data_IF_456625377275
#
_entry.id   IF_456625377275
#
_cell.length_a   1.000
_cell.length_b   1.000
_cell.length_c   1.000
_cell.angle_alpha   90.00
_cell.angle_beta   90.00
_cell.angle_gamma   90.00
#
_symmetry.space_group_name_H-M   'P 1'
#
loop_
_entity.id
_entity.type
_entity.pdbx_description
1 polymer ?
#
# COMPACT_ATOMS: atom_id res chain seq x y z
N UNK A 1 -35.07 4.28 34.17
CA UNK A 1 -35.60 2.66 34.03
C UNK A 1 -35.30 1.96 35.28
N UNK A 2 -36.17 0.20 35.28
CA UNK A 2 -35.75 -0.66 36.46
C UNK A 2 -34.76 -1.50 35.85
N UNK A 3 -33.73 -0.87 36.42
CA UNK A 3 -32.10 -1.92 35.91
C UNK A 3 -31.74 -2.45 37.32
N UNK A 4 -32.15 -3.81 37.26
CA UNK A 4 -31.39 -4.62 38.57
C UNK A 4 -29.77 -5.25 37.96
N UNK A 5 -29.09 -6.33 39.08
CA UNK A 5 -28.16 -7.38 38.46
C UNK A 5 -29.01 -8.15 37.59
N UNK A 6 -29.59 -8.68 37.41
CA UNK A 6 -30.68 -9.40 37.13
C UNK A 6 -31.28 -9.05 35.25
N UNK A 7 -31.00 -7.77 35.06
CA UNK A 7 -31.18 -7.55 33.71
C UNK A 7 -32.21 -6.42 33.61
N UNK A 8 -32.47 -5.53 32.39
CA UNK A 8 -32.55 -4.98 32.18
C UNK A 8 -34.34 -4.80 31.69
N UNK A 9 -35.44 -4.30 32.41
CA UNK A 9 -36.72 -4.75 31.67
C UNK A 9 -37.13 -3.95 30.87
N UNK A 10 -38.24 -4.75 30.15
CA UNK A 10 -38.38 -4.81 28.92
C UNK A 10 -40.03 -4.36 28.81
N UNK A 11 -40.13 -2.83 29.03
CA UNK A 11 -41.88 -2.25 28.89
C UNK A 11 -42.59 -2.87 28.20
N UNK A 12 -42.35 -3.16 26.96
CA UNK A 12 -43.37 -4.15 25.80
C UNK A 12 -44.02 -4.76 26.51
N UNK A 13 -43.08 -5.90 27.67
CA UNK A 13 -43.77 -7.43 27.78
C UNK A 13 -43.17 -7.92 29.33
N UNK A 14 -42.59 -7.45 30.11
CA UNK A 14 -42.19 -6.93 31.36
C UNK A 14 -41.20 -8.27 31.63
N UNK A 15 -40.89 -8.70 31.00
CA UNK A 15 -39.75 -9.63 30.94
C UNK A 15 -38.45 -8.67 31.32
N UNK A 16 -37.08 -9.61 32.15
CA UNK A 16 -36.18 -8.92 32.21
C UNK A 16 -34.75 -9.60 31.22
N UNK A 17 -34.01 -8.43 30.38
CA UNK A 17 -32.82 -9.02 29.24
C UNK A 17 -31.52 -8.68 29.72
N UNK A 18 -30.32 -9.22 29.27
CA UNK A 18 -29.25 -8.70 29.50
C UNK A 18 -28.87 -7.69 28.52
N UNK A 19 -29.95 -7.59 27.82
CA UNK A 19 -29.58 -6.72 26.54
C UNK A 19 -31.14 -6.38 26.03
N UNK A 20 -31.71 -5.50 25.84
CA UNK A 20 -33.12 -5.04 25.01
C UNK A 20 -32.85 -4.95 23.48
N UNK A 21 -31.80 -4.97 23.44
CA UNK A 21 -31.47 -4.50 21.34
C UNK A 21 -31.84 -5.48 20.54
N UNK A 22 -31.13 -6.84 20.96
CA UNK A 22 -31.62 -8.07 19.98
C UNK A 22 -33.03 -8.50 20.21
N UNK A 23 -33.46 -8.32 21.55
CA UNK A 23 -35.07 -8.63 21.71
C UNK A 23 -36.12 -7.87 21.51
N UNK A 24 -35.71 -6.59 21.60
CA UNK A 24 -36.47 -5.82 20.85
C UNK A 24 -36.86 -6.16 19.18
N UNK A 25 -35.83 -6.16 18.47
CA UNK A 25 -35.69 -6.42 17.29
C UNK A 25 -36.21 -7.53 16.41
N UNK A 26 -36.34 -8.82 17.78
CA UNK A 26 -36.42 -10.26 17.11
C UNK A 26 -38.22 -10.53 18.04
N UNK A 27 -38.71 -9.79 18.86
CA UNK A 27 -40.26 -9.88 19.39
C UNK A 27 -41.22 -8.90 19.51
N UNK A 28 -40.66 -7.53 19.24
CA UNK A 28 -41.82 -6.44 18.99
C UNK A 28 -41.06 -5.68 17.84
N UNK A 29 -40.05 -5.98 17.15
CA UNK A 29 -40.03 -5.36 15.56
C UNK A 29 -39.54 -3.98 15.96
N UNK A 30 -38.81 -3.61 17.06
CA UNK A 30 -38.44 -2.10 17.28
C UNK A 30 -36.99 -1.76 17.04
N UNK A 31 -36.54 -0.98 16.40
CA UNK A 31 -35.49 -0.24 16.91
C UNK A 31 -35.14 0.34 18.00
N UNK A 32 -34.38 0.37 18.85
CA UNK A 32 -34.11 0.85 20.07
C UNK A 32 -34.38 2.66 20.03
N UNK A 33 -33.81 3.06 18.77
CA UNK A 33 -34.67 4.42 19.14
C UNK A 33 -35.84 4.54 18.89
N UNK A 34 -36.61 3.79 18.51
CA UNK A 34 -38.10 4.16 18.66
C UNK A 34 -38.40 3.21 19.88
N UNK A 35 -37.91 2.37 20.28
CA UNK A 35 -38.27 2.04 21.69
C UNK A 35 -37.96 2.96 23.13
N UNK A 36 -36.68 3.95 22.65
CA UNK A 36 -36.38 4.99 24.01
C UNK A 36 -37.84 6.10 23.20
N UNK A 37 -38.06 6.50 22.42
CA UNK A 37 -38.69 7.62 22.00
C UNK A 37 -40.34 7.33 22.53
N UNK A 38 -40.36 6.03 22.46
CA UNK A 38 -41.88 5.36 22.66
C UNK A 38 -42.07 5.66 24.41
N UNK A 39 -40.78 5.02 25.23
CA UNK A 39 -40.63 5.46 26.37
C UNK A 39 -39.53 6.44 27.40
N UNK A 40 -40.11 7.29 26.77
CA UNK A 40 -38.98 8.77 27.08
C UNK A 40 -37.60 8.01 27.55
N UNK A 41 -37.20 7.54 27.01
CA UNK A 41 -35.45 6.75 27.67
C UNK A 41 -34.31 8.02 27.35
N UNK A 42 -33.54 8.22 28.15
CA UNK A 42 -32.57 9.63 27.44
C UNK A 42 -31.75 8.39 26.82
N UNK A 43 -30.85 9.13 25.41
CA UNK A 43 -30.22 8.33 24.31
C UNK A 43 -28.77 7.66 25.35
N UNK A 44 -28.46 8.27 26.62
CA UNK A 44 -27.45 8.07 26.96
C UNK A 44 -27.42 6.80 28.50
N UNK A 45 -28.95 6.27 28.16
CA UNK A 45 -29.27 5.56 28.92
C UNK A 45 -28.72 3.92 28.40
N UNK A 46 -28.10 2.98 28.76
CA UNK A 46 -28.06 2.05 28.25
C UNK A 46 -28.65 0.89 28.50
N UNK A 47 -29.03 0.75 27.52
CA UNK A 47 -30.41 -1.04 27.85
C UNK A 47 -30.00 -2.22 27.81
N UNK A 48 -28.49 -2.31 28.67
CA UNK A 48 -28.02 -3.63 28.70
C UNK A 48 -27.06 -3.49 30.04
N UNK A 49 -27.43 -4.58 30.88
CA UNK A 49 -26.45 -5.09 32.05
C UNK A 49 -24.85 -4.34 31.91
N UNK A 50 -24.26 -3.89 32.53
CA UNK A 50 -23.03 -3.13 32.51
C UNK A 50 -22.15 -4.86 32.41
N UNK A 51 -22.43 -5.48 33.14
CA UNK A 51 -21.78 -6.95 33.11
C UNK A 51 -21.86 -7.67 31.87
N UNK A 52 -23.08 -7.54 30.57
CA UNK A 52 -22.80 -8.10 29.70
C UNK A 52 -21.61 -7.97 29.06
N UNK A 53 -20.70 -8.81 29.52
CA UNK A 53 -19.31 -9.05 29.02
C UNK A 53 -19.10 -9.08 27.66
N UNK A 54 -18.55 -8.21 26.55
CA UNK A 54 -18.34 -8.83 25.25
C UNK A 54 -18.13 -10.23 25.25
N UNK A 55 -19.28 -11.56 24.34
CA UNK A 55 -18.89 -13.02 24.60
C UNK A 55 -17.42 -12.93 24.82
N UNK A 56 -16.50 -14.02 25.53
CA UNK A 56 -15.40 -14.49 25.69
C UNK A 56 -15.27 -14.91 24.04
N UNK A 57 -14.23 -14.17 23.40
CA UNK A 57 -14.26 -14.67 21.76
C UNK A 57 -13.55 -16.24 22.19
N UNK A 58 -13.76 -17.11 21.24
CA UNK A 58 -13.08 -18.43 21.12
C UNK A 58 -11.50 -18.08 20.80
N UNK A 59 -10.95 -19.00 20.92
CA UNK A 59 -9.54 -18.71 20.79
C UNK A 59 -9.34 -19.45 19.48
N UNK A 60 -8.84 -18.46 18.43
CA UNK A 60 -8.73 -18.33 17.48
C UNK A 60 -7.33 -18.42 16.39
N UNK A 61 -7.03 -19.63 15.63
CA UNK A 61 -5.28 -18.76 15.03
C UNK A 61 -5.57 -17.43 14.30
N UNK A 62 -3.74 -17.55 14.00
CA UNK A 62 -3.36 -16.56 13.34
C UNK A 62 -3.67 -16.60 11.73
N UNK A 63 -4.41 -15.85 11.30
CA UNK A 63 -4.44 -16.24 9.52
C UNK A 63 -3.24 -16.19 8.81
N UNK A 64 -1.82 -15.47 9.32
CA UNK A 64 -0.56 -16.20 9.15
C UNK A 64 -0.12 -16.70 9.23
N UNK A 65 0.42 -17.01 10.58
CA UNK A 65 1.20 -18.00 11.40
C UNK A 65 0.90 -19.30 12.15
N UNK A 66 -0.87 -19.40 12.10
CA UNK A 66 -1.48 -20.17 12.83
C UNK A 66 -1.29 -20.10 14.66
N UNK A 67 -1.22 -19.11 15.02
CA UNK A 67 -0.36 -18.82 16.58
C UNK A 67 -1.66 -18.35 17.21
N UNK A 68 -2.45 -19.42 18.41
CA UNK A 68 -3.63 -18.92 18.91
C UNK A 68 -3.44 -17.83 19.29
N UNK A 69 -4.38 -17.16 19.34
CA UNK A 69 -5.38 -15.59 19.39
C UNK A 69 -6.18 -15.55 20.65
N UNK A 70 -5.92 -15.34 21.52
CA UNK A 70 -7.02 -14.63 22.47
C UNK A 70 -7.71 -13.42 22.80
N UNK A 71 -6.83 -12.51 21.66
CA UNK A 71 -6.78 -11.51 21.57
C UNK A 71 -7.99 -11.40 19.89
N UNK A 72 -8.59 -9.73 20.35
CA UNK A 72 -8.99 -9.27 18.85
C UNK A 72 -8.09 -9.19 17.99
N UNK A 73 -8.65 -9.99 16.40
CA UNK A 73 -7.55 -9.54 15.52
C UNK A 73 -7.58 -10.91 14.58
N UNK A 74 -7.07 -10.75 13.37
CA UNK A 74 -6.88 -11.73 12.27
C UNK A 74 -5.56 -12.12 13.14
N UNK A 75 -4.37 -11.14 13.18
CA UNK A 75 -2.99 -11.14 13.35
C UNK A 75 -2.74 -10.97 14.78
N UNK A 76 -1.29 -12.25 15.03
CA UNK A 76 -1.07 -11.80 16.04
C UNK A 76 0.12 -11.01 16.27
N UNK A 77 0.41 -10.43 17.14
CA UNK A 77 1.60 -8.98 17.20
C UNK A 77 2.58 -8.86 16.43
N UNK A 78 3.40 -10.12 16.68
CA UNK A 78 4.51 -10.18 15.60
C UNK A 78 4.41 -10.22 14.15
N UNK A 79 3.18 -10.75 13.35
CA UNK A 79 2.27 -11.22 12.37
C UNK A 79 2.20 -9.48 11.59
N UNK A 80 1.29 -8.51 12.98
CA UNK A 80 0.74 -7.61 12.60
C UNK A 80 2.18 -6.36 12.30
N UNK A 81 3.02 -6.71 13.14
CA UNK A 81 4.38 -5.56 13.25
C UNK A 81 4.72 -6.54 11.75
N UNK A 82 5.07 -7.00 11.62
CA UNK A 82 5.25 -7.49 10.17
C UNK A 82 4.56 -6.98 9.07
N UNK A 83 3.56 -7.24 8.95
CA UNK A 83 2.66 -6.61 8.05
C UNK A 83 2.67 -4.91 7.62
N UNK A 84 2.79 -4.10 8.88
CA UNK A 84 2.72 -2.43 9.04
C UNK A 84 4.41 -2.01 8.13
N UNK A 85 5.45 -2.91 8.64
CA UNK A 85 6.78 -2.88 7.90
C UNK A 85 6.76 -2.83 6.30
N UNK A 86 6.00 -3.88 6.26
CA UNK A 86 5.50 -4.46 4.59
C UNK A 86 5.01 -3.27 3.48
N UNK A 87 3.90 -2.41 4.80
CA UNK A 87 3.15 -1.58 4.21
C UNK A 87 4.20 -0.39 4.10
N UNK A 88 4.74 0.06 5.09
CA UNK A 88 5.90 1.13 4.84
C UNK A 88 6.84 1.13 4.24
N UNK A 89 7.58 0.14 3.51
CA UNK A 89 8.49 -0.70 3.06
C UNK A 89 7.59 0.12 1.28
N UNK A 90 6.46 -0.36 1.31
CA UNK A 90 5.56 -0.11 0.01
C UNK A 90 5.24 1.05 -0.30
N UNK A 91 4.51 1.85 0.90
CA UNK A 91 5.16 3.60 1.14
C UNK A 91 6.00 4.27 0.55
N UNK A 92 7.32 3.69 1.06
CA UNK A 92 8.35 4.43 0.81
C UNK A 92 8.63 4.03 -0.61
N UNK A 93 8.54 2.87 -1.04
CA UNK A 93 9.39 2.62 -2.91
C UNK A 93 8.22 3.35 -3.72
N UNK A 94 6.88 3.72 -3.37
CA UNK A 94 5.91 4.76 -4.19
C UNK A 94 6.80 5.69 -3.85
N UNK A 95 7.04 6.66 -2.60
CA UNK A 95 7.31 7.93 -2.86
C UNK A 95 8.80 7.78 -3.29
N UNK A 96 9.78 7.18 -3.60
CA UNK A 96 10.82 7.87 -4.48
C UNK A 96 10.37 7.48 -5.59
N UNK A 97 11.26 8.50 -6.11
CA UNK A 97 11.21 8.87 -7.74
C UNK A 97 11.53 8.23 -8.28
N UNK A 98 10.44 7.63 -9.29
CA UNK A 98 10.70 6.73 -10.60
C UNK A 98 11.68 7.32 -11.27
N UNK A 99 12.87 6.39 -11.41
CA UNK A 99 14.37 6.96 -12.03
C UNK A 99 13.20 8.01 -13.41
N UNK A 100 13.38 9.21 -13.78
CA UNK A 100 13.06 9.66 -14.77
C UNK A 100 13.74 9.07 -16.17
N UNK A 101 13.51 8.30 -17.03
CA UNK A 101 13.28 7.85 -17.83
C UNK A 101 14.46 8.90 -18.91
N UNK A 102 15.64 8.68 -18.55
CA UNK A 102 16.89 9.63 -19.77
C UNK A 102 16.23 9.62 -20.92
N UNK A 103 15.75 10.72 -21.34
CA UNK A 103 15.51 11.11 -22.92
C UNK A 103 16.60 10.98 -23.61
N UNK A 104 16.70 10.18 -24.53
CA UNK A 104 17.92 9.98 -26.06
C UNK A 104 17.77 11.42 -26.52
N UNK A 105 18.89 11.64 -26.92
CA UNK A 105 19.32 13.20 -27.04
C UNK A 105 20.00 12.65 -28.32
N UNK A 106 19.62 14.18 -29.65
CA UNK A 106 20.97 14.28 -30.63
C UNK A 106 22.41 14.81 -30.18
N UNK A 107 23.07 14.34 -31.65
CA UNK A 107 24.61 15.16 -31.08
C UNK A 107 24.19 16.55 -31.78
N UNK A 108 24.85 17.53 -30.80
CA UNK A 108 24.76 19.52 -31.32
C UNK A 108 25.68 18.94 -32.29
N UNK A 109 25.83 20.65 -32.81
CA UNK A 109 26.71 20.84 -33.93
C UNK A 109 28.17 20.86 -33.99
N UNK A 110 28.51 21.47 -32.55
CA UNK A 110 29.61 21.19 -31.76
C UNK A 110 30.40 19.70 -31.40
N UNK A 111 29.12 19.15 -30.89
CA UNK A 111 29.60 17.32 -30.47
C UNK A 111 30.07 16.46 -32.06
N UNK A 112 29.17 17.49 -33.25
CA UNK A 112 29.25 16.31 -34.90
C UNK A 112 30.43 17.25 -35.19
N UNK A 113 31.07 17.83 -34.85
CA UNK A 113 32.58 18.64 -35.65
C UNK A 113 33.49 18.02 -34.35
N UNK A 114 33.66 17.86 -33.44
CA UNK A 114 34.46 17.46 -32.49
C UNK A 114 34.45 15.56 -32.87
N UNK A 115 33.84 14.92 -33.01
CA UNK A 115 33.63 14.02 -33.18
C UNK A 115 34.52 13.33 -34.70
N UNK A 116 34.51 14.25 -35.97
CA UNK A 116 34.86 14.53 -36.88
C UNK A 116 36.49 15.24 -37.01
N UNK A 117 36.63 15.47 -35.67
CA UNK A 117 38.17 16.48 -35.60
C UNK A 117 39.10 15.85 -34.56
N UNK A 118 38.28 14.88 -34.25
CA UNK A 118 39.18 13.73 -32.71
C UNK A 118 40.38 12.83 -33.15
N UNK A 119 41.36 12.98 -32.43
CA UNK A 119 41.99 12.57 -32.84
C UNK A 119 42.00 10.65 -32.43
N UNK A 120 42.65 9.77 -33.44
CA UNK A 120 42.17 8.41 -33.06
C UNK A 120 42.18 8.20 -31.62
N UNK A 121 43.07 8.39 -30.75
CA UNK A 121 43.48 7.91 -29.26
C UNK A 121 42.27 8.50 -28.61
N UNK A 122 41.54 9.61 -29.14
CA UNK A 122 40.58 10.58 -28.41
C UNK A 122 39.18 10.50 -28.57
N UNK A 123 39.05 9.96 -30.04
CA UNK A 123 37.61 9.30 -30.19
C UNK A 123 37.21 8.11 -29.20
N UNK A 124 37.75 7.01 -28.62
CA UNK A 124 37.19 5.85 -27.82
C UNK A 124 36.29 6.94 -26.83
N UNK A 125 37.07 8.15 -26.40
CA UNK A 125 36.23 8.86 -25.42
C UNK A 125 35.58 9.50 -24.56
N UNK A 126 35.58 9.86 -26.07
CA UNK A 126 34.36 10.53 -26.60
C UNK A 126 33.27 10.20 -26.69
N UNK A 127 33.48 8.96 -27.77
CA UNK A 127 32.15 8.30 -27.81
C UNK A 127 31.54 8.10 -26.43
N UNK A 128 32.46 7.65 -25.71
CA UNK A 128 31.68 6.69 -24.49
C UNK A 128 31.09 7.78 -23.21
N UNK A 129 31.84 9.16 -23.96
CA UNK A 129 31.19 10.54 -23.15
C UNK A 129 29.51 10.82 -23.82
N UNK A 130 29.55 10.51 -25.16
CA UNK A 130 28.21 10.71 -25.79
C UNK A 130 27.51 9.70 -25.44
N UNK A 131 27.56 8.71 -25.21
CA UNK A 131 26.96 7.41 -24.76
C UNK A 131 26.20 7.67 -23.25
N UNK A 132 27.27 8.04 -22.91
CA UNK A 132 26.91 8.05 -21.31
C UNK A 132 26.06 9.73 -21.26
N UNK A 133 26.14 10.45 -22.31
CA UNK A 133 24.99 11.32 -22.63
C UNK A 133 23.50 10.92 -23.00
N UNK A 134 23.49 9.72 -23.19
CA UNK A 134 22.34 9.44 -24.20
C UNK A 134 22.26 9.78 -25.54
N UNK A 135 23.34 9.73 -26.21
CA UNK A 135 23.56 9.69 -27.47
C UNK A 135 23.24 8.58 -28.19
N UNK A 136 22.47 8.42 -29.51
CA UNK A 136 22.41 7.21 -30.08
C UNK A 136 23.86 6.34 -30.43
N UNK A 137 23.67 5.34 -30.47
CA UNK A 137 25.64 4.26 -31.30
C UNK A 137 25.30 4.32 -32.89
N UNK A 138 24.22 4.65 -33.56
CA UNK A 138 23.22 4.89 -34.83
C UNK A 138 23.92 6.24 -35.23
N UNK A 139 23.38 7.34 -34.59
CA UNK A 139 23.96 8.95 -34.83
C UNK A 139 25.77 8.90 -34.51
N UNK A 140 26.08 8.47 -33.71
CA UNK A 140 27.25 8.58 -33.39
C UNK A 140 28.37 7.79 -34.72
N UNK A 141 27.47 6.85 -34.91
CA UNK A 141 28.69 5.78 -36.27
C UNK A 141 28.00 6.61 -37.30
N UNK A 142 26.70 7.06 -37.74
CA UNK A 142 26.23 8.09 -39.15
C UNK A 142 26.93 9.25 -39.12
N UNK A 143 27.90 9.87 -38.05
CA UNK A 143 28.94 11.02 -37.95
C UNK A 143 30.30 10.65 -38.76
N UNK A 144 30.77 9.07 -37.83
CA UNK A 144 31.92 8.54 -38.19
C UNK A 144 31.84 7.86 -39.80
N UNK A 145 31.05 7.73 -40.39
CA UNK A 145 30.69 7.12 -41.68
C UNK A 145 30.95 5.71 -41.23
N UNK A 146 30.45 5.45 -40.24
CA UNK A 146 30.32 3.70 -39.94
C UNK A 146 29.16 3.12 -39.58
N UNK A 147 29.30 2.12 -39.62
CA UNK A 147 27.92 0.80 -39.65
C UNK A 147 27.62 0.47 -38.27
N UNK A 148 26.51 1.18 -37.22
CA UNK A 148 26.31 0.17 -35.89
C UNK A 148 26.44 -0.80 -35.70
N UNK A 149 26.72 -1.66 -36.34
CA UNK A 149 27.19 -3.02 -36.54
C UNK A 149 29.30 -2.74 -35.85
N UNK A 150 29.79 -2.00 -36.64
CA UNK A 150 30.91 -1.44 -36.29
C UNK A 150 31.27 -0.91 -34.87
N UNK A 151 29.93 -0.29 -34.96
CA UNK A 151 30.04 0.52 -33.75
C UNK A 151 29.34 -0.91 -32.23
N UNK A 152 29.02 -1.51 -32.05
CA UNK A 152 28.54 -2.54 -31.63
C UNK A 152 30.08 -3.13 -30.87
N UNK A 153 30.48 -3.22 -32.36
CA UNK A 153 32.01 -4.34 -31.99
C UNK A 153 33.31 -3.63 -31.44
N UNK A 154 33.58 -2.11 -31.76
CA UNK A 154 34.32 -1.56 -31.27
C UNK A 154 34.25 -0.62 -29.76
N UNK A 155 32.84 -0.06 -29.86
CA UNK A 155 32.58 0.66 -28.61
C UNK A 155 31.59 0.24 -28.00
N UNK A 156 31.24 -0.82 -27.19
CA UNK A 156 29.98 -1.31 -26.61
C UNK A 156 29.06 -0.38 -25.95
N UNK A 157 27.90 -0.16 -26.10
CA UNK A 157 26.70 0.41 -25.15
C UNK A 157 27.30 -0.01 -23.58
N UNK A 158 27.55 1.33 -22.44
CA UNK A 158 27.33 1.04 -21.19
C UNK A 158 25.84 0.39 -21.03
N UNK A 159 26.17 -0.54 -19.26
CA UNK A 159 25.02 -0.85 -19.60
C UNK A 159 24.19 0.16 -18.52
N UNK A 160 22.99 0.12 -19.37
CA UNK A 160 21.96 1.36 -18.77
C UNK A 160 21.21 0.94 -18.48
N UNK A 161 20.88 -0.31 -17.66
CA UNK A 161 19.80 -1.21 -17.51
C UNK A 161 19.18 -1.73 -18.30
N UNK A 162 18.74 -2.82 -18.62
CA UNK A 162 17.45 -3.69 -19.76
C UNK A 162 16.11 -2.44 -19.77
N UNK A 163 15.88 -2.05 -20.40
CA UNK A 163 15.16 -1.71 -20.66
C UNK A 163 13.66 -2.64 -21.09
N UNK A 164 12.95 -3.39 -20.23
CA UNK A 164 11.42 -3.83 -20.03
C UNK A 164 10.05 -2.66 -20.32
#
# INVERSE_FOLDING_TARGET
MDRTAEGVLCHECGQRFASLGIHLARSHELTVRVYRDRHGIADEESLAVVSAGRPRRRPHPCGRCGTILTVPGKLCDDCRATRLTELENRQTALAEPRPVKARWRRLTGEERDDLLRAAPEETPSLIASLQRSRVTSAEIAAVLGRSQKWMARNHPRPDWGTQN
#
